data_IF_568973724802
#
_entry.id   IF_568973724802
#
_cell.length_a   1.000
_cell.length_b   1.000
_cell.length_c   1.000
_cell.angle_alpha   90.00
_cell.angle_beta   90.00
_cell.angle_gamma   90.00
#
_symmetry.space_group_name_H-M   'P 1'
#
loop_
_entity.id
_entity.type
_entity.pdbx_description
1 polymer ?
#
# COMPACT_ATOMS: atom_id res chain seq x y z
N UNK A 1 24.17 -21.29 6.31
CA UNK A 1 24.34 -20.23 7.23
C UNK A 1 22.44 -20.31 7.08
N UNK A 2 22.33 -20.14 8.52
CA UNK A 2 21.01 -20.86 9.34
C UNK A 2 20.27 -19.28 8.67
N UNK A 3 19.37 -20.16 7.79
CA UNK A 3 18.03 -19.05 7.15
C UNK A 3 17.61 -18.54 8.24
N UNK A 4 17.12 -16.78 8.14
CA UNK A 4 16.62 -16.33 9.11
C UNK A 4 15.10 -16.68 8.95
N UNK A 5 14.50 -17.52 9.79
CA UNK A 5 13.00 -17.72 9.97
C UNK A 5 12.25 -16.88 9.68
N UNK A 6 11.17 -17.06 8.37
CA UNK A 6 10.42 -15.91 7.93
C UNK A 6 9.65 -15.11 9.14
N UNK A 7 8.99 -14.49 9.46
CA UNK A 7 8.35 -13.38 10.18
C UNK A 7 7.12 -12.99 9.91
N UNK A 8 5.57 -13.42 9.92
CA UNK A 8 4.44 -12.41 8.93
C UNK A 8 3.88 -11.97 10.50
N UNK A 9 3.70 -10.83 10.93
CA UNK A 9 3.52 -10.36 11.90
C UNK A 9 2.46 -8.88 11.78
N UNK A 10 1.14 -9.20 11.91
CA UNK A 10 -0.20 -8.07 11.84
C UNK A 10 -0.50 -7.75 13.32
N UNK A 11 -0.66 -6.37 13.58
CA UNK A 11 -0.43 -5.53 15.02
C UNK A 11 -1.84 -4.99 14.83
N UNK A 12 -3.01 -5.22 16.06
CA UNK A 12 -3.84 -4.66 15.82
C UNK A 12 -3.96 -2.81 16.86
N UNK A 13 -3.26 -1.99 15.79
CA UNK A 13 -2.33 -0.53 16.71
C UNK A 13 -2.24 0.30 15.32
N UNK A 14 -2.03 1.67 15.88
CA UNK A 14 -1.32 2.26 15.06
C UNK A 14 0.23 2.01 15.11
N UNK A 15 0.35 2.57 13.72
CA UNK A 15 1.78 2.70 13.81
C UNK A 15 3.13 3.49 14.16
N UNK A 16 2.09 4.44 14.91
CA UNK A 16 2.82 5.48 15.36
C UNK A 16 3.15 4.69 16.73
N UNK A 17 2.92 3.84 17.53
CA UNK A 17 3.04 2.76 18.62
C UNK A 17 4.31 2.30 18.69
N UNK A 18 4.88 1.83 17.27
CA UNK A 18 5.52 1.24 16.62
C UNK A 18 6.98 0.38 17.42
N UNK A 19 7.14 1.45 18.64
CA UNK A 19 7.99 1.58 19.72
C UNK A 19 7.69 0.73 20.86
N UNK A 20 6.18 0.41 20.49
CA UNK A 20 5.75 -1.25 21.78
C UNK A 20 6.35 -2.03 20.87
N UNK A 21 6.78 -2.36 19.89
CA UNK A 21 7.04 -3.77 19.68
C UNK A 21 8.28 -3.64 18.61
N UNK A 22 8.82 -4.89 19.02
CA UNK A 22 10.62 -5.50 18.58
C UNK A 22 10.27 -5.12 16.85
N UNK A 23 10.32 -4.81 16.19
CA UNK A 23 9.84 -5.07 14.46
C UNK A 23 11.63 -4.42 14.05
N UNK A 24 11.57 -5.51 13.20
CA UNK A 24 13.69 -4.86 12.32
C UNK A 24 13.15 -3.81 11.71
N UNK A 25 14.19 -3.20 11.05
CA UNK A 25 14.27 -1.95 10.02
C UNK A 25 13.98 -2.68 8.49
N UNK A 26 13.40 -2.41 7.86
CA UNK A 26 12.99 -2.77 6.80
C UNK A 26 13.69 -2.72 5.82
N UNK A 27 13.94 -3.35 4.78
CA UNK A 27 14.14 -2.61 2.98
C UNK A 27 13.20 -2.22 2.43
N UNK A 28 11.99 -2.55 2.86
CA UNK A 28 11.04 -1.97 1.72
C UNK A 28 10.02 -1.36 2.74
N UNK A 29 9.43 -0.38 2.56
CA UNK A 29 7.81 0.23 3.36
C UNK A 29 6.69 0.23 2.06
N UNK A 30 6.16 -0.06 2.08
CA UNK A 30 4.89 -0.29 1.33
C UNK A 30 3.77 0.18 2.01
N UNK A 31 2.48 0.80 1.78
CA UNK A 31 1.97 1.50 2.38
C UNK A 31 0.42 1.78 1.05
N UNK A 32 -0.39 1.44 1.47
CA UNK A 32 -1.92 2.19 0.84
C UNK A 32 -2.49 3.13 1.79
N UNK A 33 -2.19 4.56 1.81
CA UNK A 33 -2.21 5.35 3.03
C UNK A 33 -3.60 6.30 2.39
N UNK A 34 -4.38 6.26 3.62
CA UNK A 34 -5.52 7.15 3.30
C UNK A 34 -5.47 8.53 2.78
N UNK A 35 -6.54 8.52 1.24
CA UNK A 35 -6.38 9.68 0.68
C UNK A 35 -7.42 10.69 1.05
N UNK A 36 -7.29 11.14 2.52
CA UNK A 36 -7.80 12.48 3.07
C UNK A 36 -9.04 13.07 2.06
N UNK A 37 -9.35 12.56 1.05
CA UNK A 37 -10.12 13.36 0.21
C UNK A 37 -11.92 13.59 0.96
N UNK A 38 -12.14 13.50 1.78
CA UNK A 38 -13.06 13.66 2.55
C UNK A 38 -14.58 13.39 1.58
N UNK A 39 -15.55 14.28 2.02
CA UNK A 39 -16.69 14.46 0.73
C UNK A 39 -16.44 14.66 -0.68
N UNK A 40 -14.98 14.25 -0.99
CA UNK A 40 -14.38 14.52 -2.59
C UNK A 40 -13.88 13.01 -3.00
N UNK A 41 -13.91 11.87 -2.14
CA UNK A 41 -13.34 10.59 -2.42
C UNK A 41 -14.17 9.98 -3.24
N UNK A 42 -12.68 9.70 -4.31
CA UNK A 42 -13.13 9.03 -5.90
C UNK A 42 -13.76 7.82 -5.41
N UNK A 43 -14.27 7.24 -4.64
CA UNK A 43 -14.44 5.96 -4.21
C UNK A 43 -15.58 5.30 -5.07
N UNK A 44 -16.68 6.29 -5.32
CA UNK A 44 -17.93 6.11 -5.87
C UNK A 44 -17.98 4.22 -6.99
N UNK A 45 -18.98 3.46 -6.59
CA UNK A 45 -19.02 2.56 -7.42
C UNK A 45 -19.63 3.36 -9.27
N UNK A 46 -19.52 3.36 -10.05
CA UNK A 46 -20.45 3.31 -11.12
C UNK A 46 -21.54 3.61 -11.32
N UNK A 47 -22.29 2.06 -10.63
CA UNK A 47 -23.83 1.96 -10.52
C UNK A 47 -24.43 3.29 -9.42
N UNK A 48 -23.93 4.08 -8.72
CA UNK A 48 -24.05 4.97 -7.55
C UNK A 48 -24.20 5.87 -8.50
N UNK A 49 -24.09 6.57 -9.59
CA UNK A 49 -24.15 7.76 -10.65
C UNK A 49 -25.31 7.13 -11.78
N UNK A 50 -25.73 5.70 -12.14
CA UNK A 50 -26.76 5.59 -12.56
C UNK A 50 -28.28 4.77 -11.82
N UNK A 51 -29.39 5.50 -12.45
CA UNK A 51 -30.59 5.02 -11.44
C UNK A 51 -30.26 5.72 -10.07
N UNK A 52 -29.80 6.87 -9.75
CA UNK A 52 -29.57 7.56 -8.64
C UNK A 52 -30.92 9.02 -8.28
N UNK A 53 -31.02 8.94 -7.25
CA UNK A 53 -31.96 9.50 -6.58
C UNK A 53 -32.22 11.23 -6.63
N UNK A 54 -31.14 11.79 -7.60
CA UNK A 54 -31.53 12.70 -7.72
C UNK A 54 -31.05 13.39 -9.40
N UNK A 55 -31.68 14.64 -9.53
CA UNK A 55 -31.55 14.81 -11.01
C UNK A 55 -30.69 14.44 -12.14
N UNK A 56 -29.58 14.07 -11.75
CA UNK A 56 -28.30 13.99 -12.28
C UNK A 56 -28.14 12.66 -11.86
N UNK A 57 -28.46 11.56 -11.65
CA UNK A 57 -28.86 9.98 -11.60
C UNK A 57 -28.04 9.53 -10.49
N UNK A 58 -27.33 10.26 -9.22
CA UNK A 58 -26.52 10.20 -8.40
C UNK A 58 -27.28 9.69 -7.15
N UNK A 59 -26.78 7.97 -6.26
CA UNK A 59 -27.35 8.16 -5.29
C UNK A 59 -26.95 8.72 -4.22
N UNK A 60 -27.48 8.89 -3.04
CA UNK A 60 -27.51 9.31 -1.65
C UNK A 60 -25.99 8.80 -1.57
N UNK A 61 -25.77 7.46 -1.69
CA UNK A 61 -24.04 7.15 -1.44
C UNK A 61 -22.82 7.62 -2.28
N UNK A 62 -23.28 8.84 -3.21
CA UNK A 62 -22.71 9.50 -3.94
C UNK A 62 -22.00 10.64 -2.97
N UNK A 63 -20.29 10.48 -3.06
CA UNK A 63 -19.57 11.74 -2.37
C UNK A 63 -19.82 11.39 -0.86
N UNK A 64 -20.10 10.30 -0.53
CA UNK A 64 -20.40 9.74 0.96
C UNK A 64 -18.84 9.40 1.14
N UNK A 65 -17.93 9.16 2.19
CA UNK A 65 -16.78 8.94 2.67
C UNK A 65 -16.82 7.68 3.12
N UNK A 66 -15.89 6.86 2.25
CA UNK A 66 -15.94 5.42 2.39
C UNK A 66 -15.63 4.87 4.08
N UNK A 67 -14.38 5.96 4.34
CA UNK A 67 -13.58 5.57 5.68
C UNK A 67 -13.70 6.88 7.04
N UNK A 68 -14.25 6.54 7.75
CA UNK A 68 -14.06 7.34 9.17
C UNK A 68 -12.71 7.95 9.23
N UNK A 69 -11.81 7.32 9.38
CA UNK A 69 -10.20 7.85 8.76
C UNK A 69 -9.72 8.01 7.77
N UNK A 70 -10.39 8.70 6.96
CA UNK A 70 -9.75 9.34 5.69
C UNK A 70 -9.60 10.70 6.40
N UNK A 71 -9.95 10.84 6.76
CA UNK A 71 -10.05 12.67 7.50
C UNK A 71 -8.79 13.22 8.72
N UNK A 72 -7.99 11.85 8.89
CA UNK A 72 -7.09 12.22 9.97
C UNK A 72 -5.43 11.41 9.95
N UNK A 73 -4.99 11.19 8.63
CA UNK A 73 -4.21 10.39 8.39
C UNK A 73 -3.22 11.47 8.24
N UNK A 74 -1.78 11.78 9.15
CA UNK A 74 -0.96 12.81 9.14
C UNK A 74 0.33 12.23 8.55
N UNK A 75 0.05 12.83 7.30
CA UNK A 75 1.75 12.59 6.54
C UNK A 75 3.14 12.77 6.71
N UNK A 76 3.22 13.67 7.92
CA UNK A 76 3.94 14.34 8.42
C UNK A 76 4.90 13.10 9.38
N UNK A 77 3.83 12.25 10.38
CA UNK A 77 4.13 11.16 11.24
C UNK A 77 4.37 9.97 10.66
N UNK A 78 3.86 9.54 9.40
CA UNK A 78 3.97 8.40 8.52
C UNK A 78 5.33 8.74 7.54
N UNK A 79 6.07 9.78 7.59
CA UNK A 79 7.29 10.05 6.91
C UNK A 79 8.00 10.04 8.10
N UNK A 80 7.90 10.57 9.36
CA UNK A 80 8.94 10.24 10.28
C UNK A 80 8.91 8.77 10.95
N UNK A 81 7.78 8.28 10.64
CA UNK A 81 7.88 6.90 10.94
C UNK A 81 8.40 6.03 9.72
N UNK A 82 8.55 6.37 8.42
CA UNK A 82 9.11 5.79 7.27
C UNK A 82 11.11 5.53 7.78
N UNK A 83 11.21 7.31 8.28
CA UNK A 83 12.54 7.67 8.06
C UNK A 83 13.03 6.81 9.60
N UNK A 84 12.61 5.84 10.07
CA UNK A 84 12.74 5.47 11.46
C UNK A 84 13.19 3.70 11.26
N UNK A 85 11.91 3.13 10.39
CA UNK A 85 12.04 1.89 10.36
C UNK A 85 12.67 1.66 9.01
N UNK A 86 12.65 2.40 7.99
CA UNK A 86 14.28 1.36 6.92
C UNK A 86 15.64 1.75 7.57
N UNK A 87 15.96 0.92 7.03
CA UNK A 87 17.59 0.44 7.08
C UNK A 87 18.17 1.86 6.96
N UNK A 88 19.94 1.80 7.36
CA UNK A 88 20.44 3.12 6.63
C UNK A 88 20.90 2.06 5.12
N UNK A 89 21.48 3.39 4.68
CA UNK A 89 21.56 3.20 3.16
C UNK A 89 23.19 2.73 3.17
N UNK A 90 23.15 1.80 2.36
CA UNK A 90 24.44 1.09 2.79
C UNK A 90 25.33 1.55 1.84
N UNK A 91 27.03 0.88 1.90
CA UNK A 91 27.75 1.70 1.01
C UNK A 91 27.42 1.08 -0.17
N UNK A 92 27.45 0.12 -0.81
CA UNK A 92 26.89 -1.10 -1.78
C UNK A 92 25.78 -0.16 -2.84
N UNK A 93 25.77 0.30 -3.91
CA UNK A 93 25.20 0.81 -4.60
C UNK A 93 24.03 0.02 -5.19
N UNK A 94 22.41 0.42 -5.52
CA UNK A 94 21.72 -0.53 -5.72
C UNK A 94 21.09 -1.41 -4.67
N UNK A 95 21.49 -1.15 -3.63
CA UNK A 95 20.97 -1.87 -2.24
C UNK A 95 20.38 -1.11 -1.10
N UNK A 96 20.44 0.47 -1.67
CA UNK A 96 19.21 1.18 -0.74
C UNK A 96 17.95 0.54 -0.56
N UNK A 97 17.34 1.13 0.91
CA UNK A 97 15.90 1.07 1.27
C UNK A 97 14.91 1.86 0.13
N UNK A 98 13.74 1.57 -0.21
CA UNK A 98 12.85 2.41 -0.44
C UNK A 98 11.20 2.50 0.27
N UNK A 99 10.64 3.26 -0.42
CA UNK A 99 8.90 3.45 0.51
C UNK A 99 8.33 3.56 -0.96
N UNK A 100 7.49 2.61 -1.10
CA UNK A 100 6.02 2.64 -2.17
C UNK A 100 4.79 3.42 -1.13
N UNK A 101 4.13 4.42 -1.49
CA UNK A 101 3.26 4.93 -1.16
C UNK A 101 2.30 5.18 -1.66
N UNK A 102 1.00 4.10 -1.95
CA UNK A 102 -0.33 4.29 -2.74
C UNK A 102 -1.22 5.22 -2.01
N UNK A 103 -1.85 6.24 -3.12
CA UNK A 103 -2.15 7.64 -2.50
C UNK A 103 -2.84 7.81 -3.74
N UNK A 104 -3.45 9.17 -3.48
CA UNK A 104 -4.88 10.01 -4.57
C UNK A 104 -3.46 11.08 -5.11
N UNK A 105 -4.01 10.75 -6.44
CA UNK A 105 -2.96 11.68 -7.13
C UNK A 105 -3.17 13.17 -6.67
N UNK A 106 -3.93 13.69 -6.41
CA UNK A 106 -3.88 15.13 -5.39
C UNK A 106 -2.94 15.21 -4.30
N UNK A 107 -2.42 14.40 -3.71
CA UNK A 107 -1.96 13.65 -2.43
C UNK A 107 -0.13 13.63 -2.87
N UNK A 108 -0.09 13.09 -4.11
CA UNK A 108 1.26 12.80 -4.58
C UNK A 108 2.56 14.12 -4.00
N UNK A 109 2.14 15.87 -5.07
CA UNK A 109 2.74 16.18 -4.28
C UNK A 109 3.20 16.35 -3.10
N UNK A 110 2.38 16.76 -2.06
CA UNK A 110 2.61 16.67 -0.78
C UNK A 110 3.26 15.37 -0.05
N UNK A 111 3.06 14.08 -0.96
CA UNK A 111 4.10 13.20 0.02
C UNK A 111 5.27 13.69 -0.32
N UNK A 112 5.59 13.73 -1.72
CA UNK A 112 7.13 14.03 -2.20
C UNK A 112 7.49 15.40 -1.43
N UNK A 113 6.72 16.39 -1.17
CA UNK A 113 7.23 18.39 -0.17
C UNK A 113 8.02 17.11 1.27
N UNK A 114 7.21 16.28 2.05
CA UNK A 114 7.25 16.02 3.52
C UNK A 114 8.15 14.90 3.02
N UNK A 115 7.99 14.17 2.12
CA UNK A 115 9.41 13.35 1.94
C UNK A 115 10.80 13.43 2.30
N UNK A 116 11.12 15.14 0.99
CA UNK A 116 12.18 15.36 1.23
C UNK A 116 12.35 16.55 2.62
N UNK A 117 11.63 16.46 2.97
CA UNK A 117 11.50 17.12 4.67
C UNK A 117 12.30 16.12 5.50
N UNK A 118 12.09 15.48 5.86
CA UNK A 118 12.46 13.88 6.29
C UNK A 118 13.47 12.62 5.64
N UNK A 119 13.89 13.75 4.36
CA UNK A 119 15.32 13.16 3.93
C UNK A 119 14.76 11.99 2.49
N UNK A 120 14.04 12.22 2.14
CA UNK A 120 13.86 11.17 0.83
C UNK A 120 13.62 12.35 -0.28
N UNK A 121 15.23 12.50 -0.49
CA UNK A 121 15.34 13.66 -1.65
C UNK A 121 14.55 13.17 -2.98
N UNK A 122 14.95 11.94 -3.41
CA UNK A 122 14.45 11.17 -5.17
C UNK A 122 13.45 10.58 -4.81
N UNK A 123 12.40 10.35 -6.03
CA UNK A 123 11.00 10.01 -6.67
C UNK A 123 10.90 10.13 -7.58
N UNK A 124 9.76 8.99 -8.01
CA UNK A 124 9.70 9.08 -9.35
C UNK A 124 8.14 8.62 -9.11
N UNK A 125 6.71 8.39 -9.77
CA UNK A 125 5.50 7.64 -10.08
C UNK A 125 5.77 6.39 -10.61
N UNK A 126 4.28 5.99 -9.76
CA UNK A 126 4.26 4.36 -10.61
C UNK A 126 2.64 4.52 -10.63
N UNK A 127 2.33 3.86 -11.68
CA UNK A 127 0.80 4.07 -12.42
C UNK A 127 0.50 2.69 -12.50
N UNK A 128 -0.79 2.63 -12.01
CA UNK A 128 -1.57 1.61 -11.89
C UNK A 128 -2.57 1.43 -12.98
N UNK A 129 -2.38 0.52 -14.06
CA UNK A 129 -3.96 0.51 -14.98
C UNK A 129 -4.90 -0.68 -14.55
N UNK A 130 -6.07 -0.44 -14.26
CA UNK A 130 -6.77 -1.22 -14.37
C UNK A 130 -7.59 -1.56 -15.79
N UNK A 131 -8.10 -2.95 -16.14
CA UNK A 131 -8.87 -3.53 -17.03
C UNK A 131 -10.13 -3.26 -16.75
N UNK A 132 -11.00 -2.40 -15.40
CA UNK A 132 -12.14 -2.32 -15.27
C UNK A 132 -11.78 -0.91 -14.28
N UNK A 133 -13.81 -0.47 -14.59
CA UNK A 133 -13.99 0.88 -13.69
C UNK A 133 -14.20 0.52 -12.35
N UNK A 134 -13.46 1.04 -11.15
CA UNK A 134 -13.60 1.20 -9.79
C UNK A 134 -14.02 2.75 -9.42
N UNK A 135 -13.99 3.43 -10.36
CA UNK A 135 -14.20 5.28 -9.62
C UNK A 135 -15.23 5.84 -10.68
N UNK A 136 -15.46 6.90 -10.66
CA UNK A 136 -16.17 7.93 -10.96
C UNK A 136 -15.84 8.85 -11.26
N UNK A 137 -14.85 10.09 -11.92
CA UNK A 137 -14.13 10.85 -11.75
C UNK A 137 -14.92 12.31 -12.26
N UNK A 138 -15.93 11.79 -13.01
CA UNK A 138 -16.78 13.03 -13.36
C UNK A 138 -18.39 12.37 -14.00
N UNK A 139 -19.31 12.31 -13.14
CA UNK A 139 -20.59 11.98 -13.46
C UNK A 139 -20.97 12.05 -14.98
N UNK A 140 -21.60 13.76 -14.82
CA UNK A 140 -21.91 14.52 -15.33
C UNK A 140 -20.89 14.12 -17.13
N UNK A 141 -19.80 14.21 -17.26
CA UNK A 141 -19.23 14.08 -18.32
C UNK A 141 -19.00 12.05 -18.57
N UNK A 142 -19.72 11.21 -17.97
CA UNK A 142 -19.35 9.82 -18.23
C UNK A 142 -17.89 9.56 -17.80
N UNK A 143 -17.22 10.23 -16.93
CA UNK A 143 -15.81 9.78 -17.48
C UNK A 143 -15.64 9.04 -16.34
N UNK A 144 -14.94 7.98 -16.03
CA UNK A 144 -14.39 6.41 -14.97
C UNK A 144 -12.99 6.70 -15.25
N UNK A 145 -12.34 6.24 -13.95
CA UNK A 145 -11.04 6.47 -13.44
C UNK A 145 -10.42 4.79 -13.77
N UNK A 146 -9.79 4.66 -14.45
CA UNK A 146 -9.10 3.54 -14.47
C UNK A 146 -7.78 3.00 -14.14
N UNK A 147 -7.05 4.02 -13.43
CA UNK A 147 -5.45 4.43 -12.96
C UNK A 147 -5.65 4.55 -11.36
N UNK A 148 -4.82 3.82 -10.68
CA UNK A 148 -4.59 4.18 -9.71
C UNK A 148 -2.56 4.69 -9.11
N UNK A 149 -2.01 5.74 -8.46
CA UNK A 149 -0.94 5.86 -8.27
C UNK A 149 -0.72 5.68 -7.35
N UNK A 150 1.00 5.16 -7.42
CA UNK A 150 2.00 5.47 -6.12
C UNK A 150 2.98 6.24 -6.13
N UNK A 151 3.69 7.13 -5.30
CA UNK A 151 4.80 7.57 -5.44
C UNK A 151 5.72 6.68 -4.49
N UNK A 152 6.82 6.28 -5.39
CA UNK A 152 8.48 5.54 -4.80
C UNK A 152 9.38 6.74 -4.14
N UNK A 153 9.92 6.51 -3.33
CA UNK A 153 10.52 7.68 -2.28
C UNK A 153 11.95 6.66 -2.07
N UNK A 154 12.98 7.30 -1.98
CA UNK A 154 14.03 7.14 -1.60
C UNK A 154 15.53 7.94 -1.30
N UNK A 155 16.23 7.84 -0.39
CA UNK A 155 17.36 8.85 0.00
C UNK A 155 18.06 9.55 -1.11
N UNK A 156 19.14 8.98 -0.65
CA UNK A 156 20.49 9.37 -2.21
C UNK A 156 20.86 8.52 -3.06
N UNK A 157 20.90 7.44 -2.34
CA UNK A 157 21.49 6.51 -3.08
C UNK A 157 20.47 5.59 -3.97
N UNK A 158 20.89 4.79 -4.84
CA UNK A 158 19.88 3.67 -5.52
C UNK A 158 19.39 2.68 -4.81
N UNK A 159 18.22 2.77 -4.61
CA UNK A 159 17.30 1.29 -4.07
C UNK A 159 17.70 0.27 -4.55
N UNK A 160 17.69 -1.13 -4.14
CA UNK A 160 17.52 -2.13 -4.82
C UNK A 160 16.52 -2.23 -5.69
N UNK A 161 16.68 -2.46 -6.76
CA UNK A 161 15.79 -2.77 -8.17
C UNK A 161 15.99 -3.79 -8.51
N UNK A 162 15.73 -4.87 -8.65
CA UNK A 162 15.49 -6.86 -9.08
C UNK A 162 14.85 -6.41 -10.60
N UNK A 163 14.90 -5.95 -11.73
CA UNK A 163 14.84 -5.95 -12.84
C UNK A 163 15.22 -7.11 -13.84
N UNK A 164 16.42 -7.79 -13.64
CA UNK A 164 17.40 -9.03 -14.13
C UNK A 164 18.09 -7.57 -15.70
N UNK A 165 18.39 -6.46 -15.09
CA UNK A 165 19.28 -5.35 -16.07
C UNK A 165 18.02 -5.44 -17.74
N UNK A 166 17.21 -5.31 -17.19
CA UNK A 166 16.10 -4.87 -18.50
C UNK A 166 15.37 -4.01 -17.58
N UNK A 167 15.23 -2.54 -18.58
CA UNK A 167 14.32 -1.58 -19.30
C UNK A 167 12.33 -1.93 -18.35
N UNK A 168 11.88 -1.35 -17.42
CA UNK A 168 10.83 -1.59 -17.16
C UNK A 168 10.01 -0.62 -16.70
N UNK A 169 8.86 -0.40 -17.51
CA UNK A 169 8.04 1.07 -17.58
C UNK A 169 7.37 1.16 -15.94
N UNK A 170 7.21 1.95 -15.86
CA UNK A 170 6.57 2.80 -14.26
C UNK A 170 4.94 2.27 -14.14
N UNK A 171 4.24 1.55 -15.12
CA UNK A 171 3.11 1.76 -15.19
C UNK A 171 2.78 0.04 -15.22
N UNK A 172 2.19 -0.43 -13.93
CA UNK A 172 1.94 -2.06 -14.02
C UNK A 172 0.30 -2.39 -14.23
N UNK A 173 -0.43 -3.16 -14.88
CA UNK A 173 -1.42 -3.57 -14.47
C UNK A 173 -1.93 -4.52 -13.95
N UNK A 174 -3.09 -3.85 -13.30
CA UNK A 174 -3.62 -4.15 -12.24
C UNK A 174 -4.61 -4.86 -12.49
N UNK A 175 -4.96 -6.21 -12.36
CA UNK A 175 -5.90 -7.03 -12.61
C UNK A 175 -6.65 -7.26 -11.44
N UNK A 176 -8.35 -7.81 -11.65
CA UNK A 176 -8.70 -8.47 -10.05
C UNK A 176 -8.46 -9.53 -9.91
N UNK A 177 -8.14 -9.25 -7.87
CA UNK A 177 -7.92 -10.52 -7.70
C UNK A 177 -9.11 -11.26 -7.62
N UNK A 178 -8.73 -12.86 -8.13
CA UNK A 178 -9.90 -13.81 -7.70
C UNK A 178 -9.66 -15.06 -6.72
N UNK A 179 -8.16 -15.03 -6.45
CA UNK A 179 -8.12 -15.93 -5.82
C UNK A 179 -7.89 -15.38 -3.85
N UNK A 180 -7.86 -14.16 -3.73
CA UNK A 180 -7.99 -13.99 -2.53
C UNK A 180 -9.07 -13.46 -1.85
N UNK A 181 -9.70 -14.04 -0.62
CA UNK A 181 -10.98 -13.42 -0.49
C UNK A 181 -11.26 -11.97 0.03
N UNK A 182 -12.33 -11.30 -0.91
CA UNK A 182 -12.15 -9.90 -0.89
C UNK A 182 -13.00 -9.20 0.82
N UNK A 183 -12.18 -8.78 1.53
CA UNK A 183 -12.84 -8.37 2.92
C UNK A 183 -12.31 -7.10 2.83
N UNK A 184 -12.27 -6.22 1.63
CA UNK A 184 -11.69 -4.62 2.20
C UNK A 184 -11.96 -3.91 0.79
N UNK A 185 -12.97 -3.07 0.73
CA UNK A 185 -13.56 -2.13 -0.81
C UNK A 185 -12.61 -2.10 -1.42
N UNK A 186 -11.26 -1.69 -0.89
CA UNK A 186 -10.48 -0.83 -1.59
C UNK A 186 -8.80 -1.87 -1.64
N UNK A 187 -9.26 -3.04 -1.62
CA UNK A 187 -7.82 -4.55 -1.31
C UNK A 187 -7.24 -4.46 -2.82
N UNK A 188 -5.75 -4.25 -2.06
CA UNK A 188 -5.12 -4.29 -3.47
C UNK A 188 -4.63 -6.05 -3.89
N UNK A 189 -4.66 -6.42 -5.18
CA UNK A 189 -4.35 -7.78 -5.68
C UNK A 189 -3.05 -8.06 -5.03
N UNK A 190 -2.98 -9.35 -4.51
CA UNK A 190 -1.94 -9.81 -3.92
C UNK A 190 -0.91 -10.05 -4.78
N UNK A 191 -1.03 -10.50 -6.39
CA UNK A 191 -0.41 -10.57 -7.08
C UNK A 191 0.35 -9.20 -7.63
N UNK A 192 -0.16 -7.75 -7.49
CA UNK A 192 0.32 -7.25 -7.79
C UNK A 192 1.70 -6.83 -6.59
N UNK A 193 1.25 -6.84 -5.84
CA UNK A 193 2.04 -6.88 -4.22
C UNK A 193 3.04 -7.53 -4.62
N UNK A 194 2.92 -8.66 -4.59
CA UNK A 194 4.38 -9.70 -4.93
C UNK A 194 5.20 -8.91 -5.95
N UNK A 195 4.54 -8.73 -7.33
CA UNK A 195 5.67 -7.75 -8.43
C UNK A 195 6.48 -6.84 -7.81
N UNK A 196 5.48 -5.60 -7.11
CA UNK A 196 6.28 -4.78 -6.52
C UNK A 196 7.11 -5.40 -5.21
N UNK A 197 7.16 -6.02 -4.36
CA UNK A 197 8.04 -6.26 -3.61
C UNK A 197 9.30 -6.81 -3.89
N UNK A 198 9.04 -7.92 -5.09
CA UNK A 198 9.45 -8.25 -5.47
C UNK A 198 11.04 -7.50 -6.16
N UNK A 199 11.16 -6.43 -6.76
CA UNK A 199 11.70 -5.58 -7.21
C UNK A 199 12.20 -4.62 -6.60
N UNK A 200 12.04 -4.46 -5.23
CA UNK A 200 12.47 -3.52 -4.29
C UNK A 200 12.90 -4.46 -3.31
N UNK A 201 13.25 -5.74 -3.01
CA UNK A 201 13.21 -6.90 -2.10
C UNK A 201 14.24 -8.21 -2.40
N UNK A 202 15.19 -8.36 -1.84
CA UNK A 202 15.23 -10.06 -2.17
C UNK A 202 14.94 -10.88 -0.97
N UNK A 203 14.67 -12.21 -1.12
CA UNK A 203 14.59 -12.99 0.21
C UNK A 203 15.11 -13.06 0.72
N UNK A 204 13.97 -13.10 2.24
CA UNK A 204 14.70 -12.83 3.60
C UNK A 204 14.45 -11.34 3.89
N UNK A 205 14.50 -10.56 3.20
CA UNK A 205 13.96 -8.93 3.29
C UNK A 205 13.01 -8.61 4.36
N UNK A 206 13.16 -7.72 5.02
CA UNK A 206 12.20 -7.29 5.92
C UNK A 206 10.93 -6.33 4.61
N UNK A 207 10.06 -6.35 5.15
CA UNK A 207 8.83 -5.02 4.40
C UNK A 207 7.67 -4.93 5.72
N UNK A 208 7.30 -4.04 5.57
CA UNK A 208 6.72 -3.23 6.45
C UNK A 208 5.72 -2.00 5.72
N UNK A 209 4.56 -2.75 6.16
CA UNK A 209 2.84 -2.03 6.16
C UNK A 209 2.28 -1.22 6.38
N UNK A 210 2.37 -0.07 7.34
CA UNK A 210 1.66 0.64 8.46
C UNK A 210 0.44 0.92 8.00
N UNK A 211 -0.46 0.39 6.94
CA UNK A 211 -1.57 0.86 6.58
C UNK A 211 -2.14 -0.78 5.92
N UNK A 212 -1.91 -1.78 6.99
CA UNK A 212 -2.30 -2.66 6.23
C UNK A 212 -3.60 -3.30 6.18
N UNK A 213 -4.85 -2.67 6.69
CA UNK A 213 -5.73 -2.97 6.03
C UNK A 213 -6.65 -4.31 5.91
N UNK A 214 -6.82 -5.10 4.67
CA UNK A 214 -6.83 -6.61 4.34
C UNK A 214 -5.80 -7.19 4.95
N UNK A 215 -4.51 -6.94 4.99
CA UNK A 215 -3.28 -7.92 4.92
C UNK A 215 -2.51 -8.43 3.56
N UNK A 216 -3.20 -7.81 2.91
CA UNK A 216 -2.66 -8.47 1.43
C UNK A 216 -1.38 -8.13 1.14
N UNK A 217 -0.65 -6.96 1.79
CA UNK A 217 0.96 -6.84 1.61
C UNK A 217 1.62 -8.24 2.86
N UNK A 218 1.06 -8.38 3.68
CA UNK A 218 1.47 -9.94 4.53
C UNK A 218 1.38 -10.97 3.80
N UNK A 219 0.68 -10.89 2.99
CA UNK A 219 -0.05 -12.36 2.70
C UNK A 219 1.22 -12.38 1.19
N UNK A 220 1.28 -10.93 0.73
CA UNK A 220 2.32 -10.94 -0.72
C UNK A 220 3.67 -11.62 -0.40
N UNK A 221 4.23 -10.72 1.09
CA UNK A 221 5.49 -11.40 1.54
C UNK A 221 5.57 -12.48 1.77
N UNK A 222 4.38 -13.28 2.30
CA UNK A 222 4.67 -14.81 2.81
C UNK A 222 4.93 -15.55 1.40
N UNK A 223 3.90 -15.64 0.56
CA UNK A 223 3.87 -16.38 -0.80
C UNK A 223 5.26 -16.20 -1.27
N UNK A 224 6.26 -15.06 -1.51
CA UNK A 224 7.63 -14.84 -1.65
C UNK A 224 8.68 -14.87 -0.73
N UNK A 225 8.67 -15.30 0.30
CA UNK A 225 9.25 -15.32 1.70
C UNK A 225 10.37 -14.19 1.55
N UNK A 226 9.56 -13.10 2.17
CA UNK A 226 10.19 -11.87 3.00
C UNK A 226 9.29 -12.08 4.28
N UNK A 227 9.71 -11.16 5.37
CA UNK A 227 9.04 -10.76 6.42
C UNK A 227 8.46 -9.85 6.30
N UNK A 228 7.56 -9.73 6.90
CA UNK A 228 6.33 -8.29 6.74
C UNK A 228 5.82 -8.22 8.38
N UNK A 229 5.92 -6.53 8.58
CA UNK A 229 4.96 -6.19 10.01
C UNK A 229 4.19 -4.98 9.24
N UNK A 230 2.80 -5.31 10.09
CA UNK A 230 1.79 -4.68 9.15
C UNK A 230 0.95 -4.02 10.61
N UNK A 231 0.34 -2.75 10.42
CA UNK A 231 -0.28 -2.17 11.64
C UNK A 231 -1.84 -2.38 11.00
N UNK A 232 -3.01 -2.17 11.88
CA UNK A 232 -4.61 -2.04 11.53
C UNK A 232 -5.04 -1.86 12.31
N UNK A 233 -5.33 -0.21 12.42
CA UNK A 233 -6.31 -0.11 13.96
C UNK A 233 -7.63 -0.37 13.53
N UNK A 234 -8.27 -0.64 12.61
CA UNK A 234 -9.72 -1.04 12.84
C UNK A 234 -9.94 -2.69 13.15
N UNK A 235 -10.00 -3.33 14.40
CA UNK A 235 -10.26 -4.19 15.03
C UNK A 235 -11.47 -5.42 14.02
N UNK A 236 -11.83 -4.81 13.27
CA UNK A 236 -12.59 -5.54 12.79
C UNK A 236 -11.71 -6.15 10.81
N UNK A 237 -11.52 -5.33 10.60
CA UNK A 237 -10.24 -5.20 9.30
C UNK A 237 -9.25 -6.51 10.21
N UNK A 238 -8.69 -5.61 10.77
CA UNK A 238 -7.45 -7.06 11.59
C UNK A 238 -8.16 -8.48 11.81
N UNK A 239 -9.01 -8.52 12.65
CA UNK A 239 -9.81 -10.43 12.67
C UNK A 239 -10.02 -10.84 11.37
N UNK A 240 -10.68 -9.87 10.19
CA UNK A 240 -10.86 -10.54 9.24
C UNK A 240 -9.54 -11.01 8.37
N UNK A 241 -7.98 -10.30 8.52
CA UNK A 241 -7.04 -10.09 8.03
C UNK A 241 -6.78 -11.45 8.37
N UNK A 242 -6.49 -11.87 9.74
CA UNK A 242 -5.91 -13.17 10.20
C UNK A 242 -6.82 -14.23 9.86
N UNK A 243 -7.77 -14.47 9.73
CA UNK A 243 -8.85 -15.29 9.92
C UNK A 243 -9.02 -15.85 8.22
N UNK A 244 -8.95 -14.93 7.52
CA UNK A 244 -9.15 -15.14 5.75
C UNK A 244 -8.02 -15.12 5.40
N UNK A 245 -7.00 -14.05 5.36
CA UNK A 245 -6.07 -13.42 4.35
C UNK A 245 -4.75 -14.62 4.97
N UNK A 246 -4.97 -14.48 6.29
CA UNK A 246 -3.45 -14.98 6.62
C UNK A 246 -3.35 -16.30 7.47
N UNK A 247 -4.62 -17.08 7.20
CA UNK A 247 -4.74 -17.73 8.09
C UNK A 247 -3.93 -19.41 7.78
N UNK A 248 -3.77 -19.35 6.77
CA UNK A 248 -2.64 -20.45 5.68
C UNK A 248 -1.44 -20.02 5.49
N UNK A 249 -0.77 -18.87 5.50
CA UNK A 249 0.43 -18.09 6.00
C UNK A 249 0.68 -18.76 6.97
N UNK A 250 0.09 -18.39 8.35
CA UNK A 250 0.47 -18.68 9.46
C UNK A 250 0.75 -20.06 9.99
N UNK A 251 -0.27 -21.11 9.52
CA UNK A 251 -0.11 -22.45 9.69
C UNK A 251 1.51 -23.09 8.64
N UNK A 252 1.66 -22.79 7.93
CA UNK A 252 3.02 -23.03 6.90
C UNK A 252 4.24 -22.45 7.71
N UNK A 253 4.12 -21.51 8.58
CA UNK A 253 5.63 -20.62 9.14
C UNK A 253 5.60 -21.86 10.37
N UNK A 254 4.95 -22.73 11.00
CA UNK A 254 4.81 -23.89 11.97
C UNK A 254 5.64 -25.08 11.68
N UNK A 255 5.10 -25.37 10.45
CA UNK A 255 6.14 -27.04 9.91
C UNK A 255 7.39 -26.51 9.54
#
# INVERSE_FOLDING_TARGET
MRTKRQKIELFNDSFQNYKRYQIPKAQLVIADIPYNLAENAYASSPSWYVGGDNKNGESKKAKSAFFDTDGYFRIPEYMHFCSKMLIKEPKEVGKAPAMIVFCAFEQMQQIIEYGKKYGFMKSYPLVFVKNYSGQVLKANMKIVGATEYAVVLYRDKLPKFNNNNRMIFNWFKWERDTTTPKIHPTQKPVQLLKQLIEIFTDEGDVVIDPCAGSGSTLRACAEINRSCYGFEIKKDYYKQAKQKILKDVQQSLIL
#
